data_IF_063294931664
#
_entry.id   IF_063294931664
#
_cell.length_a   1.000
_cell.length_b   1.000
_cell.length_c   1.000
_cell.angle_alpha   90.00
_cell.angle_beta   90.00
_cell.angle_gamma   90.00
#
_symmetry.space_group_name_H-M   'P 1'
#
loop_
_entity.id
_entity.type
_entity.pdbx_description
1 polymer ?
#
# COMPACT_ATOMS: atom_id res chain seq x y z
N UNK A 1 30.68 9.63 -12.82
CA UNK A 1 29.66 10.24 -11.81
C UNK A 1 28.85 10.57 -13.08
N UNK A 2 27.81 9.60 -13.00
CA UNK A 2 26.36 9.94 -14.30
C UNK A 2 25.16 10.07 -12.99
N UNK A 3 25.21 11.90 -13.15
CA UNK A 3 23.88 12.14 -12.12
C UNK A 3 22.57 11.61 -13.09
N UNK A 4 22.16 10.55 -12.95
CA UNK A 4 20.65 10.07 -13.48
C UNK A 4 19.72 10.90 -12.87
N UNK A 5 19.98 12.07 -13.19
CA UNK A 5 18.28 13.24 -12.55
C UNK A 5 17.66 12.53 -14.19
N UNK A 6 16.63 12.41 -13.74
CA UNK A 6 15.25 11.89 -14.60
C UNK A 6 14.73 13.44 -15.53
N UNK A 7 14.49 13.55 -16.82
CA UNK A 7 14.93 15.00 -17.42
C UNK A 7 13.40 15.31 -16.65
N UNK A 8 12.64 14.90 -16.28
CA UNK A 8 11.02 15.23 -15.59
C UNK A 8 11.63 16.68 -14.73
N UNK A 9 12.98 16.57 -13.75
CA UNK A 9 12.82 17.32 -12.54
C UNK A 9 13.33 18.73 -12.93
N UNK A 10 13.79 18.95 -13.88
CA UNK A 10 14.38 20.44 -14.10
C UNK A 10 14.10 21.75 -14.85
N UNK A 11 12.45 21.25 -15.58
CA UNK A 11 12.34 22.33 -16.63
C UNK A 11 10.95 22.20 -15.99
N UNK A 12 10.53 22.07 -14.35
CA UNK A 12 8.79 22.01 -14.32
C UNK A 12 8.78 22.00 -12.55
N UNK A 13 9.50 22.55 -12.01
CA UNK A 13 9.13 23.14 -10.84
C UNK A 13 7.30 24.33 -10.57
N UNK A 14 7.59 24.82 -11.57
CA UNK A 14 6.27 25.65 -11.98
C UNK A 14 4.95 24.28 -11.80
N UNK A 15 5.41 23.85 -13.17
CA UNK A 15 4.19 22.79 -13.42
C UNK A 15 3.94 21.55 -12.12
N UNK A 16 5.18 21.22 -11.81
CA UNK A 16 4.70 20.18 -10.17
C UNK A 16 4.08 20.90 -9.38
N UNK A 17 4.02 22.29 -9.01
CA UNK A 17 2.96 22.98 -8.14
C UNK A 17 1.63 22.69 -8.78
N UNK A 18 1.11 23.05 -9.84
CA UNK A 18 -0.09 23.34 -10.68
C UNK A 18 -0.27 22.01 -10.54
N UNK A 19 0.28 20.86 -11.12
CA UNK A 19 0.24 19.30 -10.96
C UNK A 19 -0.77 19.15 -9.48
N UNK A 20 -0.04 19.09 -8.56
CA UNK A 20 -0.36 18.74 -7.18
C UNK A 20 -1.80 20.01 -6.86
N UNK A 21 -1.54 20.99 -6.73
CA UNK A 21 -2.69 22.08 -6.58
C UNK A 21 -4.30 21.39 -7.85
N UNK A 22 -4.27 20.55 -8.78
CA UNK A 22 -4.93 20.08 -9.27
C UNK A 22 -5.73 19.17 -9.15
N UNK A 23 -4.26 18.21 -8.52
CA UNK A 23 -4.46 16.70 -8.03
C UNK A 23 -5.39 16.89 -6.61
N UNK A 24 -4.80 17.84 -5.90
CA UNK A 24 -5.59 18.59 -4.57
C UNK A 24 -7.03 18.86 -4.41
N UNK A 25 -7.45 19.53 -5.89
CA UNK A 25 -9.07 19.85 -5.85
C UNK A 25 -9.80 18.58 -6.31
N UNK A 26 -9.09 17.79 -7.42
CA UNK A 26 -9.94 16.30 -7.80
C UNK A 26 -10.23 15.91 -6.55
N UNK A 27 -8.84 15.65 -5.52
CA UNK A 27 -8.83 14.41 -4.41
C UNK A 27 -9.93 14.96 -3.33
N UNK A 28 -10.14 16.11 -3.07
CA UNK A 28 -10.71 16.72 -2.00
C UNK A 28 -12.68 16.44 -2.74
N UNK A 29 -12.54 16.67 -4.18
CA UNK A 29 -13.74 16.37 -4.57
C UNK A 29 -14.48 15.01 -4.44
N UNK A 30 -13.36 13.80 -5.11
CA UNK A 30 -13.74 12.61 -5.31
C UNK A 30 -13.21 11.84 -4.14
N UNK A 31 -12.21 12.08 -3.16
CA UNK A 31 -12.05 11.05 -2.09
C UNK A 31 -12.17 12.12 -0.80
N UNK A 32 -11.68 12.92 -0.17
CA UNK A 32 -12.05 13.32 1.07
C UNK A 32 -13.11 14.34 1.40
N UNK A 33 -14.17 14.56 0.57
CA UNK A 33 -15.35 15.41 0.56
C UNK A 33 -16.42 14.41 -0.13
N UNK A 34 -16.06 13.20 -0.49
CA UNK A 34 -16.97 12.33 -0.70
C UNK A 34 -17.85 11.92 0.36
N UNK A 35 -17.92 11.36 1.60
CA UNK A 35 -19.02 11.16 2.53
C UNK A 35 -19.99 12.27 2.68
N UNK A 36 -19.37 13.79 2.69
CA UNK A 36 -20.85 14.78 2.63
C UNK A 36 -21.25 14.95 1.64
N UNK A 37 -20.40 14.86 0.26
CA UNK A 37 -21.12 14.89 -0.49
C UNK A 37 -22.11 13.95 -0.98
N UNK A 38 -22.20 12.55 -0.94
CA UNK A 38 -22.98 11.50 -0.77
C UNK A 38 -24.36 11.75 0.19
N UNK A 39 -23.40 12.24 1.55
CA UNK A 39 -24.67 12.63 2.60
C UNK A 39 -25.88 14.01 2.10
N UNK A 40 -25.11 14.81 1.31
CA UNK A 40 -25.86 16.12 0.78
C UNK A 40 -26.46 15.63 0.15
N UNK A 41 -26.63 15.12 -0.96
CA UNK A 41 -27.06 14.25 -1.83
C UNK A 41 -28.52 13.66 -1.85
N UNK A 42 -28.46 12.79 -1.09
CA UNK A 42 -29.09 11.91 -0.08
C UNK A 42 -30.21 12.48 0.80
N UNK A 43 -29.97 13.37 1.53
CA UNK A 43 -30.30 13.60 2.16
C UNK A 43 -30.60 13.28 3.41
N UNK A 44 -29.10 11.95 3.80
CA UNK A 44 -29.02 11.57 4.70
C UNK A 44 -27.51 11.91 5.76
N UNK A 45 -27.71 11.57 7.08
CA UNK A 45 -26.80 11.65 8.08
C UNK A 45 -25.46 10.85 7.62
N UNK A 46 -23.96 11.53 7.28
CA UNK A 46 -22.91 10.73 7.32
C UNK A 46 -22.66 9.52 7.68
N UNK A 47 -22.80 9.22 9.01
CA UNK A 47 -22.74 8.35 9.98
C UNK A 47 -23.93 6.73 9.53
N UNK A 48 -24.54 7.33 8.52
CA UNK A 48 -26.03 6.81 8.44
C UNK A 48 -25.30 6.34 6.63
N UNK A 49 -23.87 6.30 5.91
CA UNK A 49 -23.85 6.32 4.50
C UNK A 49 -23.39 4.69 4.93
N UNK A 50 -23.96 3.53 4.62
CA UNK A 50 -23.87 2.50 4.49
C UNK A 50 -22.79 1.96 3.70
N UNK A 51 -22.32 0.71 3.34
CA UNK A 51 -21.25 0.27 2.33
C UNK A 51 -21.99 0.28 0.51
N UNK A 52 -22.89 1.17 0.54
CA UNK A 52 -23.19 1.82 -1.07
C UNK A 52 -22.29 2.36 -1.34
N UNK A 53 -21.07 2.83 -1.02
CA UNK A 53 -19.64 2.73 -1.75
C UNK A 53 -19.32 1.83 -2.37
N UNK A 54 -19.87 0.07 -1.86
CA UNK A 54 -19.54 -0.85 -2.64
C UNK A 54 -20.11 -1.29 -4.08
N UNK A 55 -21.19 -0.22 -4.07
CA UNK A 55 -21.79 -0.49 -5.66
C UNK A 55 -21.07 0.25 -7.21
N UNK A 56 -20.65 -0.73 -8.04
CA UNK A 56 -20.33 -0.18 -8.90
C UNK A 56 -21.45 0.69 -9.80
N UNK A 57 -21.06 1.67 -9.93
CA UNK A 57 -21.70 2.56 -10.77
C UNK A 57 -21.25 3.83 -11.76
N UNK A 58 -21.54 4.34 -12.49
CA UNK A 58 -21.22 5.30 -13.45
C UNK A 58 -21.07 6.35 -12.64
N UNK A 59 -21.53 6.97 -11.35
CA UNK A 59 -21.35 7.81 -10.16
C UNK A 59 -20.07 7.97 -10.37
N UNK A 60 -19.22 9.36 -10.52
CA UNK A 60 -17.66 9.12 -10.00
C UNK A 60 -17.37 9.85 -8.62
N UNK A 61 -18.47 9.83 -7.88
CA UNK A 61 -18.38 9.62 -5.86
C UNK A 61 -18.52 8.26 -5.77
N UNK A 62 -18.95 7.31 -6.66
CA UNK A 62 -18.70 6.12 -6.30
C UNK A 62 -18.10 5.05 -6.94
N UNK A 63 -17.63 5.88 -8.19
CA UNK A 63 -16.06 5.04 -9.38
C UNK A 63 -14.94 5.21 -8.75
N UNK A 64 -14.48 6.51 -8.26
CA UNK A 64 -13.36 6.98 -8.02
C UNK A 64 -13.20 6.42 -6.82
N UNK A 65 -11.54 6.00 -7.00
CA UNK A 65 -11.06 5.05 -5.53
C UNK A 65 -9.91 5.32 -5.32
N UNK A 66 -9.10 6.61 -6.15
CA UNK A 66 -7.61 7.55 -6.00
C UNK A 66 -7.54 8.53 -6.98
N UNK A 67 -6.78 9.42 -6.78
CA UNK A 67 -6.55 10.72 -7.25
C UNK A 67 -5.02 10.50 -6.95
N UNK A 68 -4.27 10.75 -8.03
CA UNK A 68 -2.59 10.71 -7.63
C UNK A 68 -1.79 11.48 -8.98
N UNK A 69 -0.55 11.11 -9.07
CA UNK A 69 0.42 11.95 -10.29
C UNK A 69 0.90 10.83 -10.54
N UNK A 70 0.62 11.04 -11.96
CA UNK A 70 0.96 9.89 -12.90
C UNK A 70 1.78 9.77 -14.56
N UNK A 71 2.50 9.58 -15.16
CA UNK A 71 2.44 9.77 -16.48
C UNK A 71 1.00 9.00 -17.21
N UNK A 72 0.74 9.59 -18.44
CA UNK A 72 -0.75 10.14 -19.10
C UNK A 72 -0.41 8.74 -20.16
N UNK A 73 -1.22 7.33 -19.95
CA UNK A 73 -1.27 6.50 -21.01
C UNK A 73 -2.58 6.74 -21.79
N UNK A 74 -1.90 6.89 -22.91
CA UNK A 74 -2.80 6.71 -24.08
C UNK A 74 -2.68 5.86 -25.16
N UNK A 75 -4.05 4.95 -25.32
CA UNK A 75 -3.55 3.66 -26.23
C UNK A 75 -2.92 2.58 -25.97
N UNK A 76 -2.37 2.46 -24.51
CA UNK A 76 -1.47 1.80 -24.16
C UNK A 76 -0.06 2.24 -23.99
N UNK A 77 -0.21 2.94 -24.26
CA UNK A 77 1.40 3.68 -24.51
C UNK A 77 1.73 4.84 -23.61
N UNK A 78 2.61 5.21 -22.80
CA UNK A 78 3.29 6.23 -22.23
C UNK A 78 3.87 7.46 -23.24
N UNK A 79 3.10 8.49 -22.71
CA UNK A 79 2.74 9.70 -23.45
C UNK A 79 3.96 10.23 -23.43
N UNK A 80 4.86 10.14 -22.14
CA UNK A 80 5.77 11.69 -21.74
C UNK A 80 5.40 12.84 -21.04
N UNK A 81 3.98 12.46 -20.66
CA UNK A 81 3.41 13.50 -20.04
C UNK A 81 2.89 13.51 -18.89
N UNK A 82 3.16 14.42 -17.47
CA UNK A 82 2.43 14.25 -16.42
C UNK A 82 1.06 15.09 -16.52
N UNK A 83 0.36 13.72 -15.99
CA UNK A 83 -1.55 14.68 -15.76
C UNK A 83 -1.41 13.60 -14.37
N UNK A 84 -2.73 14.59 -13.91
CA UNK A 84 -3.71 13.84 -12.88
C UNK A 84 -4.15 12.69 -13.15
N UNK A 85 -3.72 11.53 -12.19
CA UNK A 85 -4.77 10.15 -12.46
C UNK A 85 -5.59 9.67 -11.88
N UNK A 86 -7.08 9.08 -12.18
CA UNK A 86 -7.85 9.53 -11.72
C UNK A 86 -8.35 7.70 -11.28
N UNK A 87 -8.12 6.92 -10.88
CA UNK A 87 -8.01 5.16 -10.73
C UNK A 87 -9.53 5.26 -10.12
N UNK A 88 -10.86 4.30 -11.01
CA UNK A 88 -11.80 4.47 -10.88
C UNK A 88 -12.43 2.62 -11.19
N UNK A 89 -12.97 2.46 -10.18
CA UNK A 89 -13.37 0.89 -10.63
C UNK A 89 -13.77 0.23 -11.26
N UNK A 90 -14.22 1.05 -12.55
CA UNK A 90 -14.46 0.36 -14.04
C UNK A 90 -14.70 1.56 -14.75
N UNK A 91 -14.67 1.58 -16.05
CA UNK A 91 -14.58 2.31 -16.85
C UNK A 91 -15.64 2.15 -17.84
N UNK A 92 -16.54 3.34 -17.92
CA UNK A 92 -17.76 2.90 -18.85
C UNK A 92 -17.43 4.12 -20.05
N UNK A 93 -18.08 3.42 -21.25
CA UNK A 93 -18.47 4.13 -22.19
C UNK A 93 -18.60 5.43 -22.30
N UNK A 94 -18.50 6.10 -23.12
CA UNK A 94 -19.18 7.82 -23.27
C UNK A 94 -20.48 7.87 -23.26
N UNK A 95 -21.09 6.82 -24.07
CA UNK A 95 -22.28 6.62 -24.58
C UNK A 95 -23.08 6.08 -22.72
N UNK A 96 -22.65 5.48 -22.59
CA UNK A 96 -23.42 5.41 -21.06
C UNK A 96 -23.32 6.61 -20.01
N UNK A 97 -22.57 7.40 -20.40
CA UNK A 97 -22.37 8.88 -19.33
C UNK A 97 -23.09 9.89 -20.05
N UNK A 98 -24.06 10.58 -19.03
CA UNK A 98 -24.39 12.03 -19.45
C UNK A 98 -23.26 12.52 -19.31
N UNK A 99 -23.42 14.18 -19.25
CA UNK A 99 -22.48 15.36 -19.34
C UNK A 99 -21.82 15.20 -17.52
N UNK A 100 -22.76 15.64 -16.92
CA UNK A 100 -22.58 15.23 -15.19
C UNK A 100 -22.05 13.96 -14.86
N UNK A 101 -22.29 12.66 -15.19
CA UNK A 101 -21.26 11.77 -14.92
C UNK A 101 -19.86 11.52 -15.25
N UNK A 102 -19.69 12.32 -16.28
CA UNK A 102 -18.17 12.32 -16.87
C UNK A 102 -16.82 12.74 -15.81
N UNK A 103 -15.94 12.31 -16.36
CA UNK A 103 -14.79 12.84 -15.43
C UNK A 103 -14.13 13.98 -16.35
N UNK A 104 -13.75 15.23 -15.59
CA UNK A 104 -13.11 16.10 -16.42
C UNK A 104 -12.08 15.25 -17.20
N UNK A 105 -11.67 16.12 -18.68
CA UNK A 105 -9.98 15.48 -19.55
C UNK A 105 -9.10 16.24 -18.96
N UNK A 106 -9.34 17.49 -18.24
CA UNK A 106 -8.48 18.45 -17.73
C UNK A 106 -9.31 19.02 -16.42
N UNK A 107 -7.77 19.63 -15.40
CA UNK A 107 -8.92 20.70 -14.43
C UNK A 107 -7.44 21.76 -14.62
N UNK A 108 -7.90 23.09 -14.41
CA UNK A 108 -6.56 23.89 -15.02
C UNK A 108 -5.39 24.03 -15.40
N UNK A 109 -5.62 23.79 -16.94
CA UNK A 109 -4.96 23.50 -18.17
C UNK A 109 -4.08 22.40 -17.90
N UNK A 110 -4.21 21.59 -16.82
CA UNK A 110 -3.61 20.11 -16.39
C UNK A 110 -4.30 18.78 -16.97
N UNK A 111 -4.12 17.84 -17.94
CA UNK A 111 -4.59 16.84 -18.14
C UNK A 111 -4.77 16.25 -17.37
N UNK A 112 -5.40 15.11 -17.57
CA UNK A 112 -6.17 14.18 -16.42
C UNK A 112 -5.87 12.97 -17.02
N UNK A 113 -6.04 11.46 -16.62
CA UNK A 113 -5.69 10.28 -16.88
C UNK A 113 -6.59 9.48 -16.43
N UNK A 114 -7.48 8.79 -16.72
CA UNK A 114 -8.58 8.06 -16.20
C UNK A 114 -8.10 6.47 -16.24
N UNK A 115 -7.96 5.74 -15.10
CA UNK A 115 -7.23 4.28 -14.87
C UNK A 115 -8.17 3.34 -14.40
N UNK A 116 -8.46 2.55 -15.07
CA UNK A 116 -9.40 1.29 -14.53
C UNK A 116 -8.41 0.46 -13.36
N UNK A 117 -8.85 0.24 -12.23
CA UNK A 117 -7.61 0.17 -11.29
C UNK A 117 -8.76 -1.40 -10.68
N UNK A 118 -9.97 -1.56 -10.47
CA UNK A 118 -10.51 -1.85 -9.62
C UNK A 118 -10.87 -1.22 -8.13
N UNK A 119 -11.84 -1.60 -7.31
CA UNK A 119 -11.59 -1.47 -6.21
C UNK A 119 -10.04 -1.48 -5.08
N UNK A 120 -9.87 -0.55 -4.13
CA UNK A 120 -8.66 -1.00 -3.53
C UNK A 120 -8.95 -1.31 -2.34
N UNK A 121 -8.26 -2.76 -1.79
CA UNK A 121 -8.81 -2.89 -0.44
C UNK A 121 -7.36 -3.57 0.69
N UNK A 122 -7.83 -3.66 1.45
CA UNK A 122 -6.50 -4.74 2.00
C UNK A 122 -6.75 -5.92 1.77
N UNK A 123 -5.45 -6.31 1.35
CA UNK A 123 -5.73 -7.60 0.67
C UNK A 123 -6.10 -8.77 1.74
N UNK A 124 -7.12 -9.58 1.97
CA UNK A 124 -7.59 -10.62 2.53
C UNK A 124 -6.72 -11.84 2.21
N UNK A 125 -6.24 -12.97 2.81
CA UNK A 125 -5.25 -14.05 2.49
C UNK A 125 -5.48 -14.86 1.26
N UNK A 126 -4.66 -14.80 0.71
CA UNK A 126 -4.79 -16.14 -0.74
C UNK A 126 -3.98 -17.34 -0.10
N UNK A 127 -4.17 -17.93 -1.72
CA UNK A 127 -3.27 -19.03 -1.07
C UNK A 127 -1.97 -19.16 -2.27
N UNK A 128 -0.86 -19.40 -1.89
CA UNK A 128 0.45 -18.76 -2.58
C UNK A 128 0.65 -19.38 -3.57
N UNK A 129 1.24 -18.82 -4.63
CA UNK A 129 2.11 -18.98 -5.59
C UNK A 129 3.01 -19.85 -5.31
N UNK A 130 3.41 -20.60 -5.72
CA UNK A 130 4.97 -21.19 -5.28
C UNK A 130 5.72 -21.55 -6.94
N UNK A 131 6.69 -20.45 -6.00
CA UNK A 131 7.83 -19.99 -7.01
C UNK A 131 9.08 -21.21 -7.27
N UNK A 132 9.14 -21.55 -8.71
CA UNK A 132 10.11 -23.04 -8.49
C UNK A 132 11.35 -21.87 -8.22
N UNK A 133 12.30 -22.99 -7.37
CA UNK A 133 14.04 -22.78 -6.63
C UNK A 133 14.06 -21.53 -5.80
N UNK A 134 12.46 -20.88 -4.70
CA UNK A 134 12.56 -19.79 -3.96
C UNK A 134 12.17 -19.90 -3.13
N UNK A 135 12.86 -19.79 -1.97
CA UNK A 135 12.42 -20.03 -0.27
C UNK A 135 11.13 -20.21 -0.05
N UNK A 136 10.53 -21.20 0.36
CA UNK A 136 9.52 -20.96 0.80
C UNK A 136 9.26 -20.37 1.74
N UNK A 137 8.68 -18.46 1.94
CA UNK A 137 8.06 -17.74 2.79
C UNK A 137 7.23 -18.14 4.19
N UNK A 138 6.38 -19.11 3.50
CA UNK A 138 5.93 -19.67 4.75
C UNK A 138 5.97 -20.62 5.63
N UNK A 139 6.97 -21.58 5.79
CA UNK A 139 7.86 -21.86 6.23
C UNK A 139 8.14 -21.65 7.77
N UNK A 140 8.63 -22.06 8.86
CA UNK A 140 9.12 -22.04 10.10
C UNK A 140 10.67 -21.77 9.88
N UNK A 141 11.70 -19.82 9.91
CA UNK A 141 12.91 -19.99 9.82
C UNK A 141 13.48 -19.24 11.09
N UNK A 142 14.52 -19.89 11.21
CA UNK A 142 15.21 -19.69 12.60
C UNK A 142 16.78 -19.18 12.49
N UNK A 143 16.93 -17.91 12.37
CA UNK A 143 16.73 -16.94 12.12
C UNK A 143 15.46 -16.89 11.07
N UNK A 144 14.42 -16.05 11.44
CA UNK A 144 13.43 -15.37 10.63
C UNK A 144 13.67 -14.15 9.62
N UNK A 145 13.42 -14.33 8.46
CA UNK A 145 13.87 -13.18 7.77
C UNK A 145 13.30 -12.70 6.94
N UNK A 146 13.24 -11.02 6.62
CA UNK A 146 12.15 -9.90 6.05
C UNK A 146 11.56 -10.58 4.95
N UNK A 147 10.28 -10.94 4.38
CA UNK A 147 10.06 -11.31 3.17
C UNK A 147 8.99 -12.40 4.00
N UNK A 148 9.15 -13.23 4.92
CA UNK A 148 8.30 -14.50 5.45
C UNK A 148 7.37 -13.95 6.25
N UNK A 149 6.20 -14.96 6.48
CA UNK A 149 4.96 -15.00 6.99
C UNK A 149 5.34 -14.64 8.50
N UNK A 150 4.37 -13.80 8.71
CA UNK A 150 3.73 -13.73 10.47
C UNK A 150 2.71 -12.94 10.33
N UNK A 151 2.42 -13.47 11.66
CA UNK A 151 0.97 -12.90 11.60
C UNK A 151 0.32 -13.03 13.74
N UNK A 152 -0.11 -12.79 14.11
CA UNK A 152 -1.43 -12.93 15.22
C UNK A 152 -1.87 -13.85 15.68
N UNK A 153 -2.45 -14.35 16.53
CA UNK A 153 -3.47 -15.09 17.29
C UNK A 153 -4.64 -13.96 17.38
N UNK A 154 -5.65 -13.93 16.78
CA UNK A 154 -7.22 -13.74 17.05
C UNK A 154 -7.53 -13.72 18.49
N UNK A 155 -7.50 -12.69 19.47
CA UNK A 155 -8.33 -13.19 20.92
C UNK A 155 -9.30 -13.95 20.65
N UNK A 156 -10.52 -13.82 19.73
CA UNK A 156 -11.68 -15.20 19.75
C UNK A 156 -11.69 -16.39 19.32
N UNK A 157 -10.21 -16.33 18.44
CA UNK A 157 -10.12 -17.90 17.55
C UNK A 157 -11.29 -17.82 16.38
N UNK A 158 -11.79 -16.79 15.89
CA UNK A 158 -12.61 -16.81 14.93
C UNK A 158 -12.44 -16.95 13.56
N UNK A 159 -11.08 -16.33 13.25
CA UNK A 159 -9.94 -16.54 12.28
C UNK A 159 -8.47 -16.54 12.24
N UNK A 160 -8.07 -17.28 11.11
CA UNK A 160 -6.29 -17.20 11.19
C UNK A 160 -5.77 -16.26 10.37
N UNK A 161 -4.85 -15.26 10.59
CA UNK A 161 -4.04 -14.11 9.60
C UNK A 161 -2.70 -14.82 9.14
N UNK A 162 -2.16 -14.18 8.08
CA UNK A 162 -0.94 -14.05 7.96
C UNK A 162 -0.79 -12.55 6.78
N UNK A 163 0.60 -12.26 7.14
CA UNK A 163 1.18 -11.13 6.27
C UNK A 163 2.42 -11.43 6.49
N UNK A 164 3.48 -10.34 5.65
CA UNK A 164 4.48 -10.40 5.48
C UNK A 164 5.60 -9.63 6.82
N UNK A 165 6.42 -10.04 7.12
CA UNK A 165 7.29 -9.78 7.87
C UNK A 165 8.41 -8.78 6.92
N UNK A 166 8.18 -7.50 7.16
CA UNK A 166 8.69 -6.18 6.15
C UNK A 166 10.11 -6.06 6.62
N UNK A 167 10.69 -5.48 7.46
CA UNK A 167 11.82 -4.98 7.99
C UNK A 167 12.32 -5.43 9.35
N UNK A 168 13.56 -5.67 9.71
CA UNK A 168 14.04 -5.73 10.72
C UNK A 168 14.38 -3.99 11.08
N UNK A 169 13.75 -3.13 11.98
CA UNK A 169 13.73 -1.86 12.65
C UNK A 169 14.30 -1.92 13.86
N UNK A 170 14.91 -0.29 14.67
CA UNK A 170 15.53 -0.41 15.83
C UNK A 170 15.61 1.47 16.36
N UNK A 171 15.74 1.66 17.35
CA UNK A 171 15.73 2.62 18.40
C UNK A 171 16.45 2.59 19.22
N UNK A 172 16.59 3.68 20.07
CA UNK A 172 16.77 3.14 21.44
C UNK A 172 16.81 2.39 22.12
N UNK A 173 15.66 1.74 22.39
CA UNK A 173 15.03 0.39 23.46
C UNK A 173 15.00 -0.39 22.78
N UNK A 174 15.23 -0.72 21.61
CA UNK A 174 15.50 -1.85 21.15
C UNK A 174 15.37 -2.58 19.32
N UNK A 175 15.03 -3.57 19.25
CA UNK A 175 14.93 -4.42 17.59
C UNK A 175 13.74 -4.58 17.36
N UNK A 176 13.45 -4.01 16.87
CA UNK A 176 11.50 -4.44 16.28
C UNK A 176 11.43 -5.32 14.96
N UNK A 177 10.37 -5.83 14.46
CA UNK A 177 9.67 -6.38 13.41
C UNK A 177 9.08 -5.50 12.74
N UNK A 178 8.73 -5.17 11.74
CA UNK A 178 8.32 -3.97 10.24
C UNK A 178 7.29 -4.79 10.20
N UNK A 179 5.86 -4.34 10.38
CA UNK A 179 5.33 -4.25 9.27
C UNK A 179 3.81 -3.62 8.96
N UNK A 180 2.45 -3.92 8.54
CA UNK A 180 1.44 -3.00 8.71
C UNK A 180 0.64 -2.80 10.33
N UNK A 181 0.20 -1.85 10.12
CA UNK A 181 -0.80 -2.18 11.40
C UNK A 181 -1.88 -3.05 11.25
N UNK A 182 -2.72 -3.38 10.28
CA UNK A 182 -3.78 -4.41 9.69
C UNK A 182 -2.91 -6.35 10.23
N UNK A 183 -1.30 -6.06 9.67
CA UNK A 183 -1.24 -7.55 10.22
C UNK A 183 -0.62 -7.68 11.68
N UNK A 184 0.10 -6.63 12.46
CA UNK A 184 0.18 -6.93 13.84
C UNK A 184 -0.74 -6.45 14.69
N UNK A 185 -1.61 -5.25 14.19
CA UNK A 185 -2.42 -5.13 15.32
C UNK A 185 -3.79 -5.24 15.21
N UNK A 186 -4.52 -5.71 13.92
CA UNK A 186 -5.55 -6.42 13.59
C UNK A 186 -6.83 -4.92 13.78
N UNK A 187 -6.45 -3.74 12.51
CA UNK A 187 -6.80 -2.80 12.29
C UNK A 187 -6.96 -1.91 13.58
N UNK A 188 -6.47 -1.71 14.65
CA UNK A 188 -6.66 -1.00 15.79
C UNK A 188 -6.87 -2.20 17.06
N UNK A 189 -7.06 -3.50 16.61
CA UNK A 189 -7.82 -4.31 18.25
C UNK A 189 -7.18 -5.03 18.75
N UNK A 190 -5.83 -5.30 18.57
CA UNK A 190 -4.89 -5.83 19.47
C UNK A 190 -4.55 -4.62 20.61
N UNK A 191 -4.25 -5.53 21.41
CA UNK A 191 -3.53 -4.74 22.87
C UNK A 191 -1.99 -5.04 22.20
N UNK A 192 -1.16 -3.42 22.92
CA UNK A 192 0.17 -3.72 23.16
C UNK A 192 0.69 -4.92 24.21
N UNK A 193 1.50 -5.70 23.48
CA UNK A 193 1.93 -6.93 24.27
C UNK A 193 1.98 -8.43 23.44
N UNK A 194 0.40 -8.12 21.89
CA UNK A 194 0.10 -9.06 21.46
C UNK A 194 0.99 -10.11 21.01
N UNK A 195 1.21 -11.01 20.99
CA UNK A 195 2.04 -11.99 20.11
C UNK A 195 2.00 -12.20 18.97
N UNK A 196 3.15 -11.84 18.34
CA UNK A 196 3.52 -11.95 17.23
C UNK A 196 3.92 -14.00 16.80
N UNK A 197 3.69 -14.08 15.65
CA UNK A 197 4.39 -15.68 15.44
C UNK A 197 4.87 -15.79 14.10
N UNK A 198 5.76 -16.32 13.59
CA UNK A 198 6.46 -17.14 12.64
C UNK A 198 6.76 -18.59 13.09
N UNK A 199 6.06 -19.04 11.36
CA UNK A 199 4.86 -18.53 10.60
C UNK A 199 3.97 -17.59 11.34
N UNK A 200 2.96 -16.91 10.42
CA UNK A 200 1.57 -16.97 11.21
C UNK A 200 0.73 -18.09 10.99
N UNK A 201 0.07 -17.97 11.98
CA UNK A 201 -0.68 -19.23 12.05
C UNK A 201 -1.70 -20.04 10.98
N UNK A 202 -2.20 -19.16 10.30
CA UNK A 202 -2.23 -19.65 8.59
C UNK A 202 -1.51 -19.97 7.96
N UNK A 203 -0.24 -19.89 8.09
CA UNK A 203 0.88 -20.75 7.97
C UNK A 203 1.65 -21.86 8.61
N UNK A 204 0.21 -22.37 9.44
CA UNK A 204 0.94 -23.33 10.30
C UNK A 204 1.99 -23.21 11.45
N UNK A 205 2.11 -21.84 11.60
CA UNK A 205 2.63 -21.70 13.06
C UNK A 205 2.04 -22.26 14.63
N UNK A 206 2.58 -22.60 15.57
CA UNK A 206 2.03 -22.92 16.87
C UNK A 206 2.35 -21.43 17.83
N UNK A 207 0.97 -21.73 18.38
CA UNK A 207 1.18 -20.32 19.41
C UNK A 207 2.23 -20.37 20.87
N UNK A 208 2.52 -22.05 20.89
CA UNK A 208 3.07 -22.77 21.60
C UNK A 208 4.51 -22.20 21.89
N UNK A 209 5.11 -22.14 20.99
CA UNK A 209 6.82 -22.26 20.12
C UNK A 209 6.98 -21.86 19.19
N UNK A 210 6.15 -20.70 18.01
CA UNK A 210 6.47 -19.34 17.34
C UNK A 210 7.01 -18.39 16.95
N UNK A 211 6.08 -17.66 19.04
CA UNK A 211 6.15 -16.56 18.96
C UNK A 211 7.84 -15.72 18.83
N UNK A 212 7.81 -14.84 17.92
CA UNK A 212 9.39 -14.38 17.47
C UNK A 212 9.29 -12.93 18.31
N UNK A 213 8.02 -12.32 18.59
CA UNK A 213 7.95 -10.62 18.83
C UNK A 213 6.77 -10.29 19.73
N UNK A 214 6.39 -9.10 20.15
CA UNK A 214 5.21 -8.53 21.04
C UNK A 214 5.00 -7.48 20.37
N UNK A 215 3.95 -7.34 20.21
CA UNK A 215 3.10 -5.71 19.46
C UNK A 215 3.59 -4.94 19.90
N UNK A 216 5.02 -3.87 19.93
CA UNK A 216 5.24 -2.77 20.61
C UNK A 216 4.64 -1.51 20.25
N UNK A 217 4.07 -0.95 19.32
CA UNK A 217 3.59 0.24 18.44
C UNK A 217 2.99 -0.11 17.38
N UNK A 218 2.02 0.71 17.00
CA UNK A 218 1.28 1.04 15.37
C UNK A 218 1.01 2.63 15.56
N UNK A 219 0.98 2.84 14.12
CA UNK A 219 0.08 4.12 13.82
C UNK A 219 -1.50 3.80 14.02
N UNK A 220 -2.25 4.20 14.68
CA UNK A 220 -3.73 4.28 14.83
C UNK A 220 -4.23 4.09 13.46
N UNK A 221 -5.41 3.68 12.76
CA UNK A 221 -6.17 4.01 11.67
C UNK A 221 -7.52 5.06 12.28
N UNK A 222 -7.76 5.85 11.42
CA UNK A 222 -8.57 6.80 11.66
C UNK A 222 -9.80 6.82 10.54
N UNK A 223 -11.11 5.97 10.73
CA UNK A 223 -11.95 6.72 9.45
C UNK A 223 -12.24 8.20 9.17
N UNK A 224 -12.26 9.06 9.92
CA UNK A 224 -12.64 10.33 10.36
C UNK A 224 -12.20 10.91 9.29
N UNK A 225 -10.70 10.98 9.40
CA UNK A 225 -9.94 11.78 8.20
C UNK A 225 -8.60 10.86 7.80
N UNK A 226 -7.50 11.34 6.60
CA UNK A 226 -6.91 11.03 5.74
C UNK A 226 -5.72 10.69 6.44
N UNK A 227 -5.48 9.25 6.82
CA UNK A 227 -4.16 8.59 7.10
C UNK A 227 -2.82 8.67 6.15
N UNK A 228 -1.80 8.81 6.94
CA UNK A 228 -0.58 8.52 6.09
C UNK A 228 -0.25 7.05 5.86
N UNK A 229 0.04 6.56 7.02
CA UNK A 229 -0.12 5.17 6.72
C UNK A 229 -0.56 3.71 7.32
N UNK A 230 -0.15 2.89 6.98
CA UNK A 230 -0.86 1.70 7.86
C UNK A 230 0.73 0.94 8.31
N UNK A 231 1.07 1.06 9.52
CA UNK A 231 2.27 0.62 9.79
C UNK A 231 2.28 0.13 11.39
N UNK A 232 3.06 -0.66 11.98
CA UNK A 232 3.17 -1.09 13.56
C UNK A 232 4.41 -1.44 13.37
N UNK A 233 5.01 -2.13 14.86
CA UNK A 233 6.18 -2.97 15.22
C UNK A 233 5.91 -3.46 15.98
N UNK A 234 6.92 -4.82 15.83
CA UNK A 234 6.43 -5.21 17.27
C UNK A 234 8.41 -5.55 18.04
N UNK A 235 8.07 -5.89 19.03
CA UNK A 235 9.33 -6.04 19.88
C UNK A 235 10.35 -7.51 19.61
N UNK A 236 11.46 -7.75 19.26
CA UNK A 236 11.22 -8.93 19.34
C UNK A 236 11.56 -9.59 20.53
N UNK A 237 11.74 -11.20 20.57
CA UNK A 237 11.93 -11.31 21.80
C UNK A 237 13.22 -11.68 22.35
N UNK A 238 14.38 -11.92 21.15
CA UNK A 238 15.19 -11.83 21.48
C UNK A 238 16.24 -11.29 19.95
N UNK A 239 17.27 -10.58 19.96
CA UNK A 239 17.91 -10.07 18.42
C UNK A 239 18.23 -11.35 17.67
N UNK A 240 19.05 -12.71 18.29
CA UNK A 240 18.84 -13.34 17.38
C UNK A 240 17.73 -14.58 16.69
N UNK A 241 16.78 -14.05 16.63
CA UNK A 241 15.81 -14.71 16.10
C UNK A 241 15.34 -13.99 14.72
N UNK A 242 15.89 -13.07 14.61
CA UNK A 242 15.44 -12.28 13.29
C UNK A 242 16.87 -12.26 12.38
N UNK A 243 16.65 -11.92 11.38
CA UNK A 243 17.56 -11.78 10.11
C UNK A 243 17.38 -10.44 9.47
N UNK A 244 18.81 -9.34 9.13
CA UNK A 244 18.24 -8.23 7.85
C UNK A 244 17.74 -8.17 6.47
N UNK A 245 18.61 -9.43 6.46
CA UNK A 245 18.62 -9.92 4.88
C UNK A 245 17.05 -10.41 4.37
N UNK A 246 16.70 -9.77 3.10
CA UNK A 246 15.23 -9.68 2.86
C UNK A 246 15.32 -11.43 2.21
N UNK A 247 14.60 -12.20 2.23
CA UNK A 247 14.20 -13.51 1.15
C UNK A 247 14.79 -13.17 -0.49
N UNK A 248 15.53 -13.73 -0.78
CA UNK A 248 16.29 -13.56 -1.97
C UNK A 248 16.37 -11.88 -2.72
N UNK A 249 16.50 -10.95 -1.90
CA UNK A 249 16.88 -9.70 -2.34
C UNK A 249 17.85 -9.64 -1.28
N UNK A 250 18.38 -9.69 -0.18
CA UNK A 250 19.70 -9.43 0.68
C UNK A 250 18.99 -8.68 1.82
N UNK A 251 20.45 -7.67 2.14
CA UNK A 251 20.02 -6.22 3.24
C UNK A 251 19.92 -5.10 2.09
N UNK A 252 18.65 -4.64 2.96
CA UNK A 252 18.02 -3.22 2.53
C UNK A 252 19.26 -2.61 2.87
N UNK A 253 19.70 -1.29 1.69
CA UNK A 253 20.66 -0.39 1.82
C UNK A 253 20.18 1.23 1.59
N UNK A 254 19.27 1.61 3.01
CA UNK A 254 18.54 2.41 3.65
C UNK A 254 17.68 2.80 2.41
N UNK A 255 17.07 4.09 2.82
CA UNK A 255 15.73 4.62 2.51
C UNK A 255 15.87 5.22 1.04
N UNK A 256 15.13 5.64 -0.11
CA UNK A 256 14.68 6.00 -0.99
C UNK A 256 13.37 6.85 -1.31
N UNK A 257 13.42 8.04 -1.91
CA UNK A 257 12.15 8.68 -2.02
C UNK A 257 11.79 7.87 -4.03
N UNK A 258 10.52 7.70 -3.60
CA UNK A 258 9.55 6.64 -4.53
C UNK A 258 9.67 7.87 -6.11
N UNK A 259 10.08 7.36 -7.17
CA UNK A 259 9.90 8.47 -8.23
C UNK A 259 8.86 7.83 -9.82
N UNK A 260 8.43 8.32 -9.92
CA UNK A 260 7.40 8.10 -11.28
C UNK A 260 8.31 7.32 -12.12
N UNK A 261 7.84 5.78 -12.57
CA UNK A 261 8.59 5.18 -13.92
C UNK A 261 9.87 4.47 -13.07
N UNK A 262 10.03 4.37 -11.60
CA UNK A 262 11.08 3.43 -10.82
C UNK A 262 10.79 2.23 -11.10
N UNK A 263 11.76 1.19 -11.25
CA UNK A 263 11.82 0.24 -11.31
C UNK A 263 12.41 -0.46 -10.17
N UNK A 264 10.92 -1.30 -9.52
CA UNK A 264 11.31 -1.77 -7.81
C UNK A 264 10.93 -3.17 -8.00
N UNK A 265 11.14 -4.12 -6.94
CA UNK A 265 11.41 -5.45 -6.77
C UNK A 265 10.40 -5.70 -5.39
N UNK A 266 9.86 -6.57 -4.60
CA UNK A 266 10.04 -7.37 -3.28
C UNK A 266 9.35 -8.83 -3.43
N UNK A 267 9.97 -9.14 -1.86
CA UNK A 267 9.95 -10.10 -1.49
C UNK A 267 8.60 -10.47 -0.58
N UNK A 268 7.65 -11.14 -0.53
CA UNK A 268 7.03 -11.19 0.21
C UNK A 268 6.26 -13.08 0.20
N UNK A 269 4.78 -13.07 1.22
CA UNK A 269 4.53 -13.97 1.85
C UNK A 269 3.93 -14.79 0.69
N UNK A 270 2.96 -14.21 -0.42
CA UNK A 270 2.09 -15.10 -1.06
C UNK A 270 2.60 -15.04 -2.57
N UNK A 271 3.29 -14.00 -3.14
CA UNK A 271 3.72 -13.93 -4.28
C UNK A 271 5.22 -14.14 -4.31
N UNK A 272 6.06 -14.40 -3.67
CA UNK A 272 7.32 -14.12 -3.30
C UNK A 272 7.89 -13.25 -4.11
N UNK A 273 9.46 -13.59 -4.83
CA UNK A 273 9.64 -12.28 -5.39
C UNK A 273 9.02 -11.33 -6.85
N UNK A 274 8.95 -10.41 -6.93
CA UNK A 274 8.17 -9.94 -8.13
C UNK A 274 8.63 -8.75 -8.22
N UNK A 275 8.35 -8.35 -9.47
CA UNK A 275 8.93 -6.42 -10.39
C UNK A 275 8.07 -6.20 -10.61
N UNK A 276 8.11 -4.72 -10.60
CA UNK A 276 7.14 -3.80 -10.75
C UNK A 276 7.90 -2.65 -11.45
N UNK A 277 6.90 -1.63 -11.64
CA UNK A 277 7.07 0.38 -11.71
C UNK A 277 6.38 0.77 -11.13
N UNK A 278 7.12 2.10 -10.62
CA UNK A 278 6.49 3.06 -9.97
C UNK A 278 5.53 3.88 -10.63
N UNK A 279 3.86 3.62 -10.51
CA UNK A 279 2.95 4.23 -11.93
C UNK A 279 2.24 5.46 -11.33
N UNK A 280 2.36 6.02 -9.90
CA UNK A 280 1.92 6.79 -9.79
C UNK A 280 2.26 7.09 -7.96
N UNK A 281 2.74 8.37 -7.83
CA UNK A 281 3.10 9.05 -6.55
C UNK A 281 1.97 9.92 -6.43
N UNK A 282 2.22 10.83 -4.82
CA UNK A 282 1.45 11.71 -4.20
C UNK A 282 -0.04 11.38 -4.33
N UNK A 283 -0.66 9.94 -4.20
CA UNK A 283 -2.20 9.34 -4.60
C UNK A 283 -2.67 9.24 -3.37
N UNK A 284 -3.71 10.11 -3.51
CA UNK A 284 -4.92 9.65 -2.40
C UNK A 284 -5.99 8.66 -2.71
N UNK A 285 -6.22 7.76 -1.82
CA UNK A 285 -7.13 6.87 -1.94
C UNK A 285 -8.02 6.33 -1.18
N UNK A 286 -9.46 5.84 -1.17
CA UNK A 286 -9.89 5.46 -0.40
C UNK A 286 -9.29 3.51 -0.51
N UNK A 287 -9.29 2.78 0.39
CA UNK A 287 -9.18 1.40 0.64
C UNK A 287 -10.39 0.76 1.60
N UNK A 288 -10.50 -0.18 1.33
CA UNK A 288 -11.84 -1.32 2.37
C UNK A 288 -10.70 -2.24 3.22
N UNK A 289 -11.59 -2.03 4.58
CA UNK A 289 -11.04 -2.64 5.55
C UNK A 289 -11.77 -3.66 6.03
N UNK A 290 -11.89 -4.31 6.71
CA UNK A 290 -12.82 -5.16 7.72
C UNK A 290 -13.35 -3.98 8.67
N UNK A 291 -13.11 -3.32 9.13
CA UNK A 291 -13.58 -2.10 10.03
C UNK A 291 -14.43 -1.17 9.46
N UNK A 292 -14.07 -1.21 7.88
CA UNK A 292 -14.87 0.19 7.21
C UNK A 292 -13.72 0.58 5.99
N UNK A 293 -13.94 1.48 5.29
CA UNK A 293 -13.62 2.56 4.77
C UNK A 293 -12.51 3.59 4.70
N UNK A 294 -11.31 3.46 4.84
CA UNK A 294 -10.15 4.35 5.18
C UNK A 294 -9.61 5.15 3.88
N UNK A 295 -9.41 6.45 4.15
CA UNK A 295 -8.85 7.10 3.13
C UNK A 295 -7.59 7.55 3.53
N UNK A 296 -6.11 7.23 2.56
CA UNK A 296 -4.85 7.97 2.68
C UNK A 296 -4.76 8.64 2.09
N UNK A 297 -3.65 9.23 2.13
CA UNK A 297 -2.91 10.45 1.19
C UNK A 297 -1.74 10.21 0.92
N UNK A 298 -1.01 10.47 -0.04
CA UNK A 298 0.36 10.69 -0.77
C UNK A 298 0.88 9.41 -0.46
N UNK A 299 0.42 8.21 -0.98
CA UNK A 299 0.67 6.65 -1.26
C UNK A 299 1.36 7.07 -2.69
N UNK A 300 2.22 5.85 -2.96
CA UNK A 300 2.62 4.96 -3.76
C UNK A 300 1.72 4.05 -4.71
N UNK A 301 1.81 3.89 -5.76
CA UNK A 301 1.44 3.01 -6.44
C UNK A 301 2.05 2.21 -7.92
N UNK A 302 2.39 1.05 -7.50
CA UNK A 302 3.32 -0.15 -8.39
C UNK A 302 2.17 -1.04 -9.01
N UNK A 303 2.50 -0.94 -10.04
CA UNK A 303 2.00 -1.84 -10.91
C UNK A 303 3.27 -2.99 -11.46
N UNK A 304 2.94 -4.41 -12.00
CA UNK A 304 3.99 -5.19 -12.10
C UNK A 304 3.88 -5.09 -13.67
N UNK A 305 4.97 -5.69 -14.52
CA UNK A 305 5.48 -5.68 -15.27
C UNK A 305 4.76 -6.62 -15.89
N UNK A 306 4.77 -6.50 -17.27
CA UNK A 306 4.18 -7.76 -18.49
C UNK A 306 3.19 -8.08 -18.14
N UNK A 307 2.23 -7.53 -17.79
CA UNK A 307 0.68 -7.91 -16.88
C UNK A 307 0.18 -8.50 -15.81
N UNK A 308 1.63 -9.10 -15.32
CA UNK A 308 1.86 -10.01 -14.01
C UNK A 308 1.43 -9.20 -12.71
N UNK A 309 0.50 -9.17 -11.96
CA UNK A 309 0.53 -8.51 -10.09
C UNK A 309 1.96 -8.69 -9.99
N UNK A 310 2.37 -7.69 -9.19
CA UNK A 310 2.83 -6.91 -8.67
C UNK A 310 2.55 -7.60 -7.25
N UNK A 311 1.71 -7.64 -6.53
CA UNK A 311 1.60 -8.47 -5.33
C UNK A 311 0.05 -8.47 -5.02
N UNK A 312 -0.10 -9.71 -4.27
CA UNK A 312 -1.80 -10.04 -3.79
C UNK A 312 -1.96 -10.39 -2.23
N UNK A 313 -3.21 -11.02 -1.82
CA UNK A 313 -3.57 -10.96 -0.21
C UNK A 313 -2.25 -12.09 0.36
N UNK A 314 -1.45 -11.25 1.32
CA UNK A 314 -0.86 -11.63 2.31
C UNK A 314 0.53 -11.01 2.37
N UNK A 315 0.71 -10.20 0.93
CA UNK A 315 1.75 -9.74 0.99
C UNK A 315 2.12 -8.38 1.52
N UNK A 316 1.08 -7.88 2.14
CA UNK A 316 0.95 -7.08 2.85
C UNK A 316 2.17 -7.20 3.74
N UNK A 317 2.69 -5.59 4.34
CA UNK A 317 4.02 -5.82 5.02
C UNK A 317 5.25 -5.79 4.32
N UNK A 318 5.35 -6.76 3.08
CA UNK A 318 6.62 -6.53 2.23
C UNK A 318 6.83 -4.88 1.68
N UNK A 319 7.93 -4.87 2.63
CA UNK A 319 8.73 -3.52 1.56
C UNK A 319 8.93 -3.82 0.16
N UNK A 320 9.18 -2.70 -0.59
CA UNK A 320 9.11 -2.39 -1.74
C UNK A 320 10.93 -1.79 -1.71
N UNK A 321 11.69 -2.52 -2.98
CA UNK A 321 12.86 -1.45 -2.89
C UNK A 321 13.15 -1.45 -4.52
N UNK A 322 13.86 -0.34 -4.36
CA UNK A 322 14.21 0.34 -5.35
C UNK A 322 15.37 -0.77 -6.45
N UNK A 323 15.25 -1.41 -7.41
CA UNK A 323 16.01 -2.72 -8.55
C UNK A 323 17.30 -1.74 -8.62
N UNK A 324 18.28 -2.52 -8.44
CA UNK A 324 19.87 -2.19 -8.79
C UNK A 324 20.46 -1.41 -7.21
N UNK A 325 19.85 -0.50 -6.61
CA UNK A 325 19.98 -0.22 -5.56
C UNK A 325 20.08 -1.10 -3.78
N UNK A 326 19.32 -1.83 -4.21
CA UNK A 326 18.18 -1.98 -2.74
C UNK A 326 17.91 -1.00 -1.60
N UNK A 327 17.61 -0.03 -2.02
CA UNK A 327 17.14 1.10 -1.26
C UNK A 327 15.63 0.66 -1.01
N UNK A 328 15.25 0.92 0.10
CA UNK A 328 13.94 1.10 0.44
C UNK A 328 13.03 1.95 -0.02
N UNK A 329 11.67 1.81 -0.99
CA UNK A 329 10.78 3.20 -1.16
C UNK A 329 9.89 2.95 -0.74
N UNK A 330 9.26 2.04 -0.48
CA UNK A 330 7.62 2.15 0.65
C UNK A 330 7.57 0.71 1.04
N UNK A 331 5.97 0.68 1.61
CA UNK A 331 6.02 -0.08 3.12
C UNK A 331 4.48 -0.77 1.97
N UNK A 332 4.70 -1.78 1.43
CA UNK A 332 2.93 -2.34 0.54
C UNK A 332 1.87 -2.63 1.82
N UNK A 333 0.76 -2.15 1.66
CA UNK A 333 -0.47 -2.38 2.53
C UNK A 333 -1.79 -2.69 1.89
N UNK A 334 -2.27 -2.23 1.01
CA UNK A 334 -3.10 -2.87 0.01
C UNK A 334 -2.86 -2.95 -1.53
N UNK A 335 -3.88 -2.89 -2.11
CA UNK A 335 -4.08 -2.98 -3.34
C UNK A 335 -5.79 -3.94 -4.26
N UNK A 336 -5.21 -3.69 -5.89
CA UNK A 336 -6.08 -4.42 -6.47
C UNK A 336 -5.40 -5.68 -7.39
N UNK A 337 -6.52 -6.59 -8.23
CA UNK A 337 -5.55 -7.22 -9.39
C UNK A 337 -4.17 -6.72 -9.62
N UNK A 338 -4.29 -5.63 -10.20
CA UNK A 338 -3.30 -4.80 -11.37
C UNK A 338 -2.40 -3.59 -10.44
N UNK A 339 -3.18 -3.29 -9.32
CA UNK A 339 -2.56 -2.08 -8.90
C UNK A 339 -2.03 -2.66 -7.08
N UNK A 340 -0.49 -1.94 -6.56
CA UNK A 340 -0.62 -2.32 -5.47
C UNK A 340 0.32 -0.65 -4.54
N UNK A 341 -0.60 -0.49 -3.74
CA UNK A 341 -0.87 0.65 -3.04
C UNK A 341 0.88 0.40 -1.63
N UNK A 342 1.32 1.58 -1.45
CA UNK A 342 2.26 1.25 -0.88
C UNK A 342 2.48 2.87 0.35
N UNK A 343 2.36 2.46 1.42
CA UNK A 343 3.60 3.94 1.95
C UNK A 343 4.71 4.50 1.97
N UNK A 344 4.98 5.64 1.91
CA UNK A 344 6.58 6.14 1.61
C UNK A 344 6.91 5.39 3.00
N UNK A 345 8.16 5.37 2.29
CA UNK A 345 9.27 4.80 3.75
C UNK A 345 9.69 5.45 4.74
N UNK A 346 10.10 6.43 4.26
CA UNK A 346 10.49 8.29 4.74
C UNK A 346 9.51 7.98 6.40
N UNK A 347 8.05 8.18 5.74
CA UNK A 347 7.15 8.63 6.62
C UNK A 347 6.39 7.02 7.24
N UNK A 348 6.74 6.04 7.09
CA UNK A 348 6.57 4.94 7.98
C UNK A 348 7.79 5.08 9.27
N UNK A 349 8.94 5.47 8.51
CA UNK A 349 10.01 5.09 9.99
C UNK A 349 10.32 6.40 10.78
N UNK A 350 9.48 7.70 10.30
CA UNK A 350 9.38 8.77 10.90
C UNK A 350 8.04 8.63 11.86
N UNK A 351 6.80 8.26 11.34
CA UNK A 351 5.79 8.02 12.10
C UNK A 351 5.66 6.89 13.62
N UNK A 352 6.76 5.95 12.79
CA UNK A 352 6.98 4.71 14.11
C UNK A 352 8.42 5.56 14.99
N UNK A 353 8.92 6.18 14.32
CA UNK A 353 10.69 6.78 15.13
C UNK A 353 11.37 6.12 15.36
N UNK A 354 11.51 5.15 14.08
CA UNK A 354 12.52 3.96 14.26
C UNK A 354 13.47 4.17 12.79
N UNK A 355 14.68 3.47 12.96
CA UNK A 355 15.20 3.30 11.30
C UNK A 355 15.97 1.97 11.38
N UNK A 356 15.85 1.72 9.56
CA UNK A 356 16.05 0.24 9.18
C UNK A 356 17.67 -0.27 10.10
N UNK A 357 17.61 -1.62 10.53
CA UNK A 357 18.50 -2.04 11.48
C UNK A 357 19.97 -2.31 10.04
#
# INVERSE_FOLDING_TARGET
>A
MAKNEHPFIESSLGKLSDLRSAKLELANRYIHGRKAELARRSGTQVSMIPRALTAITPNPLHNVVGVGIGEKISEGKQTGTLAVKLFVRMKYPLSELNGNLALPKEINGIPTDIEESGAFRRFQTAAARKAAGMPNPRTKMRPAHPGCSIGFQDPANQFVMAGTFGAVVKDASGTYILSNNHVLADENRLPIGAAIFQPGLLDGGSVSTDQVAALARFIPLDPSKPNTVDCAIARVTQNSIVNNAILHIGTPKGAAVAAIDMSVHKFGRTTSYTVGTVASIDTDVTVGYETGDYTFSAQVIVTGNNGQSFSDAGDSGSLILQRGTNKVVALLFAGSKTHTIANHITDVLAALKVKLA
#
